data_IF_476904327532
#
_entry.id   IF_476904327532
#
_cell.length_a   1.000
_cell.length_b   1.000
_cell.length_c   1.000
_cell.angle_alpha   90.00
_cell.angle_beta   90.00
_cell.angle_gamma   90.00
#
_symmetry.space_group_name_H-M   'P 1'
#
loop_
_entity.id
_entity.type
_entity.pdbx_description
1 polymer ?
#
# COMPACT_ATOMS: atom_id res chain seq x y z
N UNK A 1 -41.28 39.25 -3.80
CA UNK A 1 -40.80 38.53 -4.53
C UNK A 1 -39.37 38.23 -3.96
N UNK A 2 -39.43 36.93 -3.53
CA UNK A 2 -38.03 35.91 -3.07
C UNK A 2 -37.90 34.79 -4.20
N UNK A 3 -36.56 34.78 -4.13
CA UNK A 3 -36.06 34.23 -5.61
C UNK A 3 -36.09 32.90 -5.21
N UNK A 4 -36.83 31.86 -5.58
CA UNK A 4 -36.40 30.65 -5.90
C UNK A 4 -35.31 29.57 -6.45
N UNK A 5 -34.31 30.48 -6.84
CA UNK A 5 -33.27 30.50 -7.23
C UNK A 5 -32.09 29.45 -6.65
N UNK A 6 -31.77 30.41 -5.31
CA UNK A 6 -30.81 29.87 -4.70
C UNK A 6 -31.03 28.68 -3.58
N UNK A 7 -32.02 27.71 -3.87
CA UNK A 7 -32.65 26.61 -3.01
C UNK A 7 -32.38 25.52 -3.82
N UNK A 8 -32.57 25.88 -5.29
CA UNK A 8 -32.35 24.63 -6.10
C UNK A 8 -30.81 24.23 -6.77
N UNK A 9 -30.20 25.49 -6.59
CA UNK A 9 -28.64 25.24 -6.52
C UNK A 9 -27.91 24.69 -5.58
N UNK A 10 -28.17 25.11 -4.24
CA UNK A 10 -27.56 24.52 -3.08
C UNK A 10 -27.85 23.26 -2.78
N UNK A 11 -29.38 22.43 -3.56
CA UNK A 11 -29.62 21.01 -3.36
C UNK A 11 -29.07 20.17 -4.54
N UNK A 12 -28.48 20.99 -5.92
CA UNK A 12 -27.66 20.44 -6.47
C UNK A 12 -26.29 19.89 -6.29
N UNK A 13 -25.59 21.31 -5.78
CA UNK A 13 -24.55 21.05 -5.25
C UNK A 13 -24.16 19.88 -4.23
N UNK A 14 -25.25 19.59 -3.07
CA UNK A 14 -25.38 18.80 -2.19
C UNK A 14 -25.54 17.11 -2.99
N UNK A 15 -26.11 17.29 -4.00
CA UNK A 15 -26.30 16.03 -4.97
C UNK A 15 -24.68 15.81 -5.36
N UNK A 16 -24.43 16.74 -6.23
CA UNK A 16 -23.24 16.60 -6.69
C UNK A 16 -22.27 16.11 -5.69
N UNK A 17 -22.13 16.76 -4.87
CA UNK A 17 -20.72 16.10 -3.57
C UNK A 17 -21.14 14.87 -2.37
N UNK A 18 -22.77 14.43 -2.86
CA UNK A 18 -22.89 13.17 -2.56
C UNK A 18 -22.36 12.28 -3.36
N UNK A 19 -22.67 12.16 -4.88
CA UNK A 19 -22.19 11.67 -5.95
C UNK A 19 -20.84 11.47 -6.44
N UNK A 20 -19.84 12.67 -5.72
CA UNK A 20 -18.37 12.51 -5.75
C UNK A 20 -17.72 11.56 -4.78
N UNK A 21 -18.20 11.82 -3.73
CA UNK A 21 -18.13 11.08 -2.19
C UNK A 21 -18.15 9.35 -2.58
N UNK A 22 -19.37 8.99 -3.90
CA UNK A 22 -19.45 7.80 -3.72
C UNK A 22 -18.95 7.23 -5.11
N UNK A 23 -18.16 8.35 -5.93
CA UNK A 23 -17.59 7.78 -7.06
C UNK A 23 -16.63 6.81 -6.28
N UNK A 24 -16.30 5.55 -6.35
CA UNK A 24 -15.66 4.44 -6.39
C UNK A 24 -14.51 4.88 -7.50
N UNK A 25 -13.19 4.90 -7.11
CA UNK A 25 -12.34 4.98 -8.13
C UNK A 25 -11.91 3.76 -8.57
N UNK A 26 -12.05 3.95 -10.20
CA UNK A 26 -12.69 2.30 -10.73
C UNK A 26 -10.99 2.57 -11.62
N UNK A 27 -9.73 3.25 -11.77
CA UNK A 27 -8.69 3.37 -12.93
C UNK A 27 -7.59 3.11 -11.65
N UNK A 28 -7.67 3.22 -10.74
CA UNK A 28 -6.69 3.08 -9.28
C UNK A 28 -6.97 1.98 -8.64
N UNK A 29 -5.75 1.21 -8.49
CA UNK A 29 -5.55 0.31 -7.13
C UNK A 29 -5.33 1.48 -5.69
N UNK A 30 -6.32 0.64 -5.04
CA UNK A 30 -6.63 1.68 -3.64
C UNK A 30 -6.67 0.13 -2.87
N UNK A 31 -5.67 0.29 -1.36
CA UNK A 31 -5.52 -0.54 -0.19
C UNK A 31 -7.06 -1.18 0.20
N UNK A 32 -7.76 -1.81 0.63
CA UNK A 32 -8.73 -2.09 1.09
C UNK A 32 -9.45 -1.13 2.61
N UNK A 33 -7.75 -0.74 2.93
CA UNK A 33 -7.99 0.17 4.29
C UNK A 33 -6.42 0.39 4.78
N UNK A 34 -6.72 1.79 5.35
CA UNK A 34 -5.64 1.99 6.14
C UNK A 34 -4.55 3.03 5.21
N UNK A 35 -3.14 3.16 5.60
CA UNK A 35 -1.87 3.66 4.87
C UNK A 35 -1.66 2.87 3.73
N UNK A 36 -1.47 3.45 2.41
CA UNK A 36 -0.88 2.83 1.50
C UNK A 36 0.32 4.25 0.67
N UNK A 37 1.57 3.62 0.03
CA UNK A 37 2.51 4.90 -0.52
C UNK A 37 2.94 4.02 -1.82
N UNK A 38 4.37 3.35 -1.77
CA UNK A 38 4.85 3.36 -2.93
C UNK A 38 4.23 1.81 -3.76
N UNK A 39 3.94 1.88 -4.71
CA UNK A 39 3.99 0.49 -5.10
C UNK A 39 5.01 -0.27 -5.39
N UNK A 40 5.46 -1.29 -5.25
CA UNK A 40 6.13 -2.27 -5.60
C UNK A 40 6.48 -3.64 -6.61
N UNK A 41 7.17 -4.45 -6.92
CA UNK A 41 7.50 -5.15 -7.80
C UNK A 41 6.49 -5.90 -8.30
N UNK A 42 5.90 -4.81 -9.31
CA UNK A 42 4.97 -5.00 -10.30
C UNK A 42 5.47 -6.35 -11.54
N UNK A 43 4.58 -6.97 -11.71
CA UNK A 43 5.42 -8.43 -12.35
C UNK A 43 4.63 -9.08 -12.73
N UNK A 44 4.31 -9.51 -14.23
CA UNK A 44 3.38 -10.55 -14.90
C UNK A 44 4.34 -12.07 -14.59
N UNK A 45 3.03 -13.24 -13.48
CA UNK A 45 3.86 -14.10 -13.10
C UNK A 45 2.31 -15.00 -13.44
N UNK A 46 2.83 -16.51 -13.64
CA UNK A 46 1.65 -17.01 -13.75
C UNK A 46 0.01 -16.96 -14.36
N UNK A 47 0.04 -15.89 -15.32
CA UNK A 47 -0.63 -15.57 -16.05
C UNK A 47 -1.71 -14.43 -15.34
N UNK A 48 -1.18 -13.66 -14.42
CA UNK A 48 -1.69 -12.48 -13.60
C UNK A 48 -0.18 -11.48 -13.71
N UNK A 49 -1.17 -10.37 -13.74
CA UNK A 49 -0.40 -8.88 -12.92
C UNK A 49 0.01 -9.02 -11.15
N UNK A 50 0.69 -9.01 -10.39
CA UNK A 50 1.49 -8.91 -9.72
C UNK A 50 1.57 -7.36 -8.98
N UNK A 51 0.61 -6.99 -8.25
CA UNK A 51 1.13 -5.71 -7.65
C UNK A 51 1.16 -5.71 -5.90
N UNK A 52 2.74 -5.09 -5.26
CA UNK A 52 2.90 -5.02 -4.04
C UNK A 52 2.77 -3.28 -3.88
N UNK A 53 2.45 -3.18 -3.10
CA UNK A 53 2.76 -2.11 -2.40
C UNK A 53 3.42 -1.53 -0.85
N UNK A 54 3.36 -0.65 -0.54
CA UNK A 54 3.82 0.12 0.74
C UNK A 54 2.35 -0.32 1.63
N UNK A 55 2.01 -0.77 2.66
CA UNK A 55 1.05 -0.77 3.84
C UNK A 55 1.23 -0.88 5.43
N UNK A 56 0.81 0.33 5.31
CA UNK A 56 0.71 0.16 7.13
C UNK A 56 -0.95 -0.43 7.28
N UNK A 57 -0.71 -1.80 7.64
CA UNK A 57 -2.58 -2.41 8.23
C UNK A 57 -2.66 -2.18 9.15
N UNK A 58 -2.59 -1.18 10.38
CA UNK A 58 -2.81 -0.78 11.93
C UNK A 58 -3.47 0.17 11.64
N UNK A 59 -3.23 1.31 11.07
CA UNK A 59 -3.60 2.93 11.16
C UNK A 59 -3.80 3.76 9.40
N UNK A 60 -4.69 4.80 9.63
CA UNK A 60 -4.72 5.49 7.97
C UNK A 60 -3.47 6.61 8.19
N UNK A 61 -2.31 6.20 8.94
CA UNK A 61 -1.00 6.73 8.55
C UNK A 61 -0.01 6.09 8.49
N UNK A 62 1.16 6.50 8.40
CA UNK A 62 2.73 6.03 8.04
C UNK A 62 3.26 5.56 9.58
N UNK A 63 3.89 3.73 9.19
CA UNK A 63 3.89 3.14 10.45
C UNK A 63 5.05 2.25 9.90
N UNK A 64 5.55 0.86 11.08
CA UNK A 64 6.26 0.23 10.22
C UNK A 64 5.45 -0.43 9.28
N UNK A 65 6.21 -0.54 8.23
CA UNK A 65 5.56 -1.00 6.44
C UNK A 65 5.80 -2.57 6.40
N UNK A 66 4.71 -2.84 5.57
CA UNK A 66 4.50 -3.91 5.27
C UNK A 66 4.27 -3.69 3.78
N UNK A 67 4.32 -5.19 2.93
CA UNK A 67 3.84 -5.10 1.52
C UNK A 67 2.29 -5.25 1.82
N UNK A 68 1.31 -5.02 1.23
CA UNK A 68 0.28 -5.35 0.55
C UNK A 68 0.09 -6.25 -0.98
N UNK A 69 -0.51 -6.52 -1.06
CA UNK A 69 -0.94 -7.71 -2.32
C UNK A 69 -2.07 -7.53 -3.30
N UNK A 70 -1.53 -6.88 -4.54
CA UNK A 70 -3.32 -7.29 -5.39
C UNK A 70 -2.29 -8.15 -6.53
N UNK A 71 -3.41 -8.75 -7.12
CA UNK A 71 -3.45 -9.17 -8.56
C UNK A 71 -4.46 -8.96 -9.49
N UNK A 72 -4.28 -8.81 -11.40
CA UNK A 72 -5.28 -8.72 -11.70
C UNK A 72 -4.94 -9.10 -13.26
N UNK A 73 -5.84 -9.39 -14.16
CA UNK A 73 -5.41 -10.23 -15.73
C UNK A 73 -5.68 -8.88 -16.81
N UNK A 74 -6.23 -7.42 -16.32
CA UNK A 74 -6.01 -7.08 -17.17
C UNK A 74 -5.87 -5.59 -16.49
N UNK A 75 -5.18 -5.69 -15.89
CA UNK A 75 -4.34 -4.38 -15.25
C UNK A 75 -5.66 -3.01 -14.65
N UNK A 76 -7.14 -3.51 -14.92
CA UNK A 76 -7.96 -2.38 -14.71
C UNK A 76 -8.93 -2.95 -13.29
N UNK A 77 -9.03 -4.22 -13.13
CA UNK A 77 -9.86 -5.23 -12.11
C UNK A 77 -8.66 -5.67 -10.91
N UNK A 78 -8.90 -5.14 -10.16
CA UNK A 78 -7.61 -5.91 -8.97
C UNK A 78 -8.47 -6.31 -7.87
N UNK A 79 -8.23 -7.32 -7.47
CA UNK A 79 -8.55 -8.25 -6.22
C UNK A 79 -7.06 -8.22 -5.29
N UNK A 80 -7.64 -7.89 -4.12
CA UNK A 80 -6.45 -7.75 -3.09
C UNK A 80 -6.72 -8.92 -2.58
N UNK A 81 -4.67 -9.70 -2.01
CA UNK A 81 -4.64 -10.63 -1.03
C UNK A 81 -4.21 -10.48 -0.11
N UNK A 82 -4.32 -8.66 0.27
CA UNK A 82 -3.76 -8.95 1.81
C UNK A 82 -2.27 -8.68 1.66
N UNK A 83 -1.97 -9.14 2.99
CA UNK A 83 -0.44 -8.76 3.24
C UNK A 83 0.22 -10.04 3.06
N UNK A 84 1.44 -9.67 1.67
CA UNK A 84 2.17 -10.47 1.04
C UNK A 84 3.81 -10.68 1.82
N UNK A 85 3.85 -9.52 2.97
CA UNK A 85 5.47 -9.26 3.45
C UNK A 85 5.41 -8.38 4.65
N UNK A 86 5.66 -9.01 5.64
CA UNK A 86 5.66 -8.15 6.99
C UNK A 86 7.09 -8.53 7.64
N UNK A 87 7.01 -7.52 8.73
CA UNK A 87 8.39 -7.93 9.66
C UNK A 87 8.28 -9.20 10.04
N UNK A 88 9.54 -9.76 9.75
CA UNK A 88 9.59 -11.61 10.62
C UNK A 88 11.46 -11.81 10.97
N UNK A 89 12.34 -10.95 10.77
CA UNK A 89 13.49 -11.16 11.17
C UNK A 89 14.43 -9.80 11.75
N UNK A 90 14.72 -9.74 12.31
CA UNK A 90 16.05 -8.57 12.95
C UNK A 90 15.83 -7.58 12.55
N UNK A 91 16.28 -7.75 10.31
CA UNK A 91 16.98 -6.94 9.81
C UNK A 91 15.88 -6.33 9.23
N UNK A 92 14.55 -6.76 9.42
CA UNK A 92 13.00 -6.11 8.94
C UNK A 92 12.60 -5.49 9.68
N UNK A 93 12.57 -5.61 10.92
CA UNK A 93 11.74 -5.50 12.73
C UNK A 93 10.72 -4.78 12.73
N UNK A 94 11.63 -3.21 12.20
CA UNK A 94 10.48 -1.87 12.06
C UNK A 94 10.07 -1.44 10.60
N UNK A 95 10.15 -2.64 9.58
CA UNK A 95 9.37 -2.18 8.46
C UNK A 95 10.33 -3.35 7.27
N UNK A 96 9.33 -3.65 6.27
CA UNK A 96 9.80 -4.07 4.71
C UNK A 96 9.82 -2.83 3.85
N UNK A 97 10.54 -2.29 3.63
CA UNK A 97 10.49 -1.05 2.58
C UNK A 97 10.43 -1.19 1.19
N UNK A 98 10.63 0.01 0.56
CA UNK A 98 10.44 -0.77 -0.90
C UNK A 98 11.43 -1.62 -1.81
N UNK A 99 10.77 -2.18 -2.86
CA UNK A 99 11.62 -3.10 -3.04
C UNK A 99 11.19 -3.62 -4.97
N UNK A 100 11.76 -4.35 -5.14
CA UNK A 100 11.09 -4.71 -6.37
C UNK A 100 11.25 -6.33 -6.71
N UNK A 101 10.48 -6.79 -8.21
CA UNK A 101 10.32 -7.96 -7.89
C UNK A 101 10.84 -8.78 -9.60
N UNK A 102 11.12 -9.54 -9.78
CA UNK A 102 12.28 -10.17 -10.73
C UNK A 102 11.52 -11.78 -10.96
N UNK A 103 10.99 -12.37 -12.40
CA UNK A 103 10.27 -13.68 -12.03
C UNK A 103 11.98 -14.64 -13.00
N UNK A 104 12.27 -15.56 -12.47
CA UNK A 104 13.48 -16.38 -12.87
C UNK A 104 13.04 -17.71 -12.85
N UNK A 105 13.09 -18.38 -14.00
CA UNK A 105 12.69 -20.03 -14.35
C UNK A 105 11.32 -20.36 -12.93
N UNK A 106 10.52 -19.83 -13.11
CA UNK A 106 9.04 -19.93 -12.81
C UNK A 106 8.92 -19.65 -11.10
N UNK A 107 10.37 -18.77 -10.68
CA UNK A 107 10.34 -18.74 -9.57
C UNK A 107 10.03 -16.94 -9.50
N UNK A 108 9.49 -16.49 -8.49
CA UNK A 108 9.32 -15.00 -8.14
C UNK A 108 10.39 -14.50 -7.06
N UNK A 109 10.77 -14.04 -7.39
CA UNK A 109 11.94 -13.17 -6.37
C UNK A 109 11.40 -11.90 -5.77
N UNK A 110 11.66 -11.94 -4.88
CA UNK A 110 11.12 -10.12 -4.44
C UNK A 110 12.18 -9.78 -3.98
N UNK A 111 12.74 -8.34 -4.17
CA UNK A 111 14.15 -7.74 -3.23
C UNK A 111 13.68 -6.70 -2.11
N UNK A 112 13.85 -6.33 -1.55
CA UNK A 112 13.56 -5.34 -0.65
C UNK A 112 14.61 -4.84 0.81
N UNK A 113 14.21 -3.48 1.26
CA UNK A 113 14.76 -3.05 2.06
C UNK A 113 14.60 -3.44 3.68
N UNK A 114 14.72 -3.97 4.51
CA UNK A 114 14.47 -4.46 5.52
C UNK A 114 14.91 -3.19 6.74
N UNK A 115 14.22 -2.84 7.73
CA UNK A 115 14.69 -1.81 8.37
C UNK A 115 14.60 -1.81 9.93
N UNK A 116 15.43 -1.75 10.50
CA UNK A 116 15.70 -1.84 12.10
C UNK A 116 16.15 -0.42 12.99
N UNK A 117 15.03 -0.37 13.98
CA UNK A 117 15.87 1.07 14.42
C UNK A 117 16.45 0.85 15.91
N UNK A 118 17.70 1.78 15.62
CA UNK A 118 18.90 1.22 16.83
C UNK A 118 17.94 2.06 17.88
N UNK A 119 17.34 3.05 17.87
CA UNK A 119 16.76 3.83 18.71
C UNK A 119 14.80 3.93 18.52
N UNK A 120 14.10 2.96 19.17
CA UNK A 120 13.02 3.28 19.22
C UNK A 120 11.92 4.53 19.50
N UNK A 121 11.33 5.16 18.91
CA UNK A 121 10.64 6.29 19.63
C UNK A 121 9.68 6.23 20.48
N UNK A 122 10.21 6.76 22.10
CA UNK A 122 9.44 6.11 23.26
C UNK A 122 7.89 6.36 23.02
N UNK A 123 7.66 7.40 22.37
CA UNK A 123 5.90 8.55 21.72
C UNK A 123 5.53 7.12 20.26
N UNK A 124 6.24 6.90 19.85
CA UNK A 124 5.74 5.85 18.67
C UNK A 124 5.95 5.09 18.13
N UNK A 125 6.09 3.84 18.70
CA UNK A 125 6.86 2.57 18.36
C UNK A 125 6.96 1.99 16.70
N UNK A 126 6.21 3.14 16.06
CA UNK A 126 6.59 3.02 14.22
C UNK A 126 7.08 3.87 14.07
N UNK A 127 7.71 4.76 14.51
CA UNK A 127 8.97 5.44 14.43
C UNK A 127 10.58 4.96 15.12
N UNK A 128 11.65 5.61 14.36
CA UNK A 128 13.13 5.78 14.99
C UNK A 128 12.89 7.28 15.38
N UNK A 129 13.81 7.28 16.72
CA UNK A 129 14.23 8.10 17.60
C UNK A 129 15.64 9.04 16.51
N UNK A 130 15.68 9.89 15.88
CA UNK A 130 16.42 10.82 15.38
C UNK A 130 17.19 10.24 13.85
N UNK A 131 16.17 9.46 13.22
CA UNK A 131 16.75 8.93 12.22
C UNK A 131 17.26 8.08 12.64
N UNK A 132 17.54 7.47 13.60
CA UNK A 132 18.90 6.44 13.91
C UNK A 132 18.49 4.90 13.48
N UNK A 133 18.57 4.91 12.48
CA UNK A 133 18.31 2.90 12.14
C UNK A 133 19.10 2.57 10.94
N UNK A 134 19.55 0.99 10.79
CA UNK A 134 20.55 0.68 9.99
C UNK A 134 19.35 0.47 8.94
N UNK A 135 19.37 -0.40 7.81
CA UNK A 135 18.70 -1.10 6.90
C UNK A 135 19.57 -2.01 6.02
N UNK A 136 18.96 -3.09 5.57
CA UNK A 136 19.32 -4.22 4.64
C UNK A 136 18.96 -4.36 4.10
N UNK A 137 19.40 -4.76 2.83
CA UNK A 137 18.91 -5.65 1.28
C UNK A 137 18.70 -7.17 2.07
N UNK A 138 17.10 -7.32 1.29
CA UNK A 138 16.70 -8.63 1.88
C UNK A 138 16.08 -9.48 0.51
N UNK A 139 16.14 -10.28 0.75
CA UNK A 139 15.51 -11.43 -0.48
C UNK A 139 14.39 -12.69 -0.02
N UNK A 140 13.68 -12.63 -0.75
CA UNK A 140 12.81 -13.98 -0.55
C UNK A 140 12.32 -14.63 -2.14
N UNK A 141 11.90 -15.54 -2.04
CA UNK A 141 11.31 -16.33 -3.14
C UNK A 141 9.92 -16.66 -2.86
N UNK A 142 9.24 -16.53 -4.15
CA UNK A 142 7.95 -17.34 -4.11
C UNK A 142 7.52 -18.08 -5.35
N UNK A 143 6.78 -19.68 -5.04
CA UNK A 143 6.78 -20.60 -6.06
C UNK A 143 5.05 -20.65 -6.38
N UNK A 144 4.39 -19.82 -5.71
CA UNK A 144 2.94 -19.74 -5.71
C UNK A 144 2.32 -18.59 -6.56
#
# INVERSE_FOLDING_TARGET
>A
MLSFSGFSYRRQQERDRKEIKHMKNRLHVKAPGNWVNDPNGMIYYKGQYHLFYQHFPYAPRWGTMHWGHAVSRDLVHWEHLGVALFPSKDEDQNGCFSGSAVEENGVMHLFYTGVHYNQVNPKDIHQCLDQDFTSAQLHLTSKD
#
